data_IF_037597486990
#
_entry.id   IF_037597486990
#
_cell.length_a   1.000
_cell.length_b   1.000
_cell.length_c   1.000
_cell.angle_alpha   90.00
_cell.angle_beta   90.00
_cell.angle_gamma   90.00
#
_symmetry.space_group_name_H-M   'P 1'
#
loop_
_entity.id
_entity.type
_entity.pdbx_description
1 polymer ?
#
# COMPACT_ATOMS: atom_id res chain seq x y z
N UNK A 1 0.48 -39.08 25.03
CA UNK A 1 1.82 -38.17 24.07
C UNK A 1 1.07 -38.78 22.45
N UNK A 2 1.41 -39.92 22.42
CA UNK A 2 1.62 -40.59 20.64
C UNK A 2 0.01 -39.80 20.27
N UNK A 3 -0.79 -40.31 20.62
CA UNK A 3 -2.03 -39.77 20.17
C UNK A 3 -2.39 -38.44 19.54
N UNK A 4 -1.63 -38.04 20.91
CA UNK A 4 -1.73 -36.21 20.92
C UNK A 4 -1.19 -35.94 19.41
N UNK A 5 -0.13 -36.07 19.26
CA UNK A 5 1.07 -35.79 18.18
C UNK A 5 0.06 -36.24 16.86
N UNK A 6 -0.38 -37.53 16.80
CA UNK A 6 -0.80 -37.84 15.99
C UNK A 6 -2.27 -36.62 15.21
N UNK A 7 -2.76 -36.28 16.28
CA UNK A 7 -4.37 -35.15 15.99
C UNK A 7 -2.93 -34.10 15.73
N UNK A 8 -2.55 -33.28 16.26
CA UNK A 8 -1.74 -32.01 15.52
C UNK A 8 -1.36 -32.39 14.13
N UNK A 9 -0.34 -33.18 13.74
CA UNK A 9 0.37 -33.40 12.50
C UNK A 9 -1.15 -33.54 11.52
N UNK A 10 -2.38 -34.35 11.69
CA UNK A 10 -3.35 -34.35 10.97
C UNK A 10 -4.37 -33.38 10.69
N UNK A 11 -4.39 -32.67 11.77
CA UNK A 11 -5.00 -30.93 11.70
C UNK A 11 -4.27 -30.25 10.85
N UNK A 12 -2.63 -30.30 10.95
CA UNK A 12 -1.66 -29.25 10.11
C UNK A 12 -2.13 -29.85 8.65
N UNK A 13 -2.32 -31.02 8.45
CA UNK A 13 -2.37 -31.76 6.81
C UNK A 13 -3.69 -30.94 6.56
N UNK A 14 -4.83 -31.12 7.37
CA UNK A 14 -6.34 -30.59 7.01
C UNK A 14 -6.32 -29.06 7.10
N UNK A 15 -5.16 -28.70 7.64
CA UNK A 15 -5.29 -27.20 7.62
C UNK A 15 -4.28 -26.54 6.48
N UNK A 16 -3.79 -27.37 5.89
CA UNK A 16 -3.19 -27.03 4.18
C UNK A 16 -3.90 -27.41 3.01
N UNK A 17 -5.16 -28.49 3.67
CA UNK A 17 -5.96 -28.89 2.82
C UNK A 17 -7.12 -27.56 2.73
N UNK A 18 -6.94 -26.64 3.47
CA UNK A 18 -8.21 -25.80 3.66
C UNK A 18 -9.72 -25.99 4.05
N UNK A 19 -9.11 -26.89 5.18
CA UNK A 19 -10.24 -27.80 5.45
C UNK A 19 -10.04 -27.71 7.20
N UNK A 20 -10.19 -25.61 7.46
CA UNK A 20 -10.77 -25.34 8.96
C UNK A 20 -11.04 -25.98 9.87
N UNK A 21 -12.16 -26.00 9.64
CA UNK A 21 -13.34 -27.11 10.65
C UNK A 21 -12.94 -28.11 10.83
N UNK A 22 -12.36 -29.35 10.02
CA UNK A 22 -11.71 -30.32 10.52
C UNK A 22 -10.44 -30.26 10.89
N UNK A 23 -9.96 -29.34 10.57
CA UNK A 23 -8.49 -29.35 11.58
C UNK A 23 -8.96 -28.52 12.99
N UNK A 24 -9.65 -28.07 13.41
CA UNK A 24 -10.14 -27.64 14.98
C UNK A 24 -10.35 -28.38 15.24
N UNK A 25 -11.10 -29.50 14.79
CA UNK A 25 -11.85 -30.53 15.83
C UNK A 25 -10.44 -31.56 15.85
N UNK A 26 -9.71 -31.43 15.21
CA UNK A 26 -7.89 -32.62 15.85
C UNK A 26 -7.50 -31.87 16.54
N UNK A 27 -7.34 -30.34 16.46
CA UNK A 27 -6.59 -29.46 17.42
C UNK A 27 -6.75 -29.25 18.21
N UNK A 28 -8.32 -29.31 18.59
CA UNK A 28 -8.88 -29.61 19.63
C UNK A 28 -8.96 -31.03 20.80
N UNK A 29 -9.11 -32.21 20.13
CA UNK A 29 -9.23 -33.41 20.61
C UNK A 29 -7.51 -33.57 21.05
N UNK A 30 -6.63 -33.23 20.21
CA UNK A 30 -5.13 -33.03 20.95
C UNK A 30 -4.67 -32.00 21.78
N UNK A 31 -5.34 -31.05 22.22
CA UNK A 31 -5.33 -30.06 23.48
C UNK A 31 -6.19 -30.85 24.29
N UNK A 32 -7.12 -31.35 24.61
CA UNK A 32 -7.53 -32.17 25.14
C UNK A 32 -6.70 -33.32 25.98
N UNK A 33 -6.26 -34.09 25.15
CA UNK A 33 -5.13 -34.86 25.83
C UNK A 33 -3.91 -34.27 26.62
N UNK A 34 -3.24 -33.39 26.18
CA UNK A 34 -2.18 -32.81 25.95
C UNK A 34 -2.33 -31.58 25.70
N UNK A 35 -1.70 -30.31 27.11
CA UNK A 35 -1.64 -29.20 26.61
C UNK A 35 -0.59 -28.69 25.15
N UNK A 36 -0.09 -27.96 24.30
CA UNK A 36 0.34 -27.80 23.01
C UNK A 36 0.46 -26.61 22.94
N UNK A 37 1.49 -25.73 22.81
CA UNK A 37 1.67 -24.73 22.47
C UNK A 37 0.85 -24.39 20.80
N UNK A 38 1.85 -25.50 20.35
CA UNK A 38 1.90 -25.79 18.82
C UNK A 38 0.28 -25.97 17.95
N UNK A 39 -0.65 -27.12 19.17
CA UNK A 39 -1.72 -27.26 19.12
C UNK A 39 -2.56 -25.86 19.12
N UNK A 40 -2.84 -25.10 20.11
CA UNK A 40 -3.12 -23.95 20.49
C UNK A 40 -3.22 -22.73 19.44
N UNK A 41 -1.64 -23.08 18.88
CA UNK A 41 -1.49 -21.77 17.63
C UNK A 41 -2.18 -22.18 16.63
N UNK A 42 -1.96 -23.81 15.84
CA UNK A 42 -2.37 -23.98 14.86
C UNK A 42 -4.47 -24.03 15.08
N UNK A 43 -4.97 -24.31 16.09
CA UNK A 43 -6.46 -24.21 16.49
C UNK A 43 -6.39 -21.95 16.02
N UNK A 44 -5.89 -21.49 17.18
CA UNK A 44 -5.85 -20.56 16.51
C UNK A 44 -6.30 -19.63 15.19
N UNK A 45 -5.33 -20.27 14.54
CA UNK A 45 -5.09 -19.98 13.18
C UNK A 45 -6.21 -20.73 12.33
N UNK A 46 -6.46 -21.84 12.15
CA UNK A 46 -8.17 -21.58 11.81
C UNK A 46 -9.39 -21.26 12.05
N UNK A 47 -9.47 -21.00 13.50
CA UNK A 47 -10.48 -20.20 13.82
C UNK A 47 -10.76 -18.59 13.22
N UNK A 48 -9.25 -18.09 13.17
CA UNK A 48 -9.34 -16.69 12.76
C UNK A 48 -9.33 -16.99 11.06
N UNK A 49 -9.25 -17.98 10.13
CA UNK A 49 -9.77 -18.35 9.27
C UNK A 49 -11.63 -18.88 8.96
N UNK A 50 -12.08 -19.18 9.92
CA UNK A 50 -13.23 -19.27 9.78
C UNK A 50 -14.47 -17.81 10.78
N UNK A 51 -13.18 -16.73 10.65
CA UNK A 51 -14.00 -15.82 11.36
C UNK A 51 -14.23 -15.92 12.89
N UNK A 52 -13.95 -16.83 13.61
CA UNK A 52 -14.18 -16.81 15.16
C UNK A 52 -13.34 -16.10 15.81
N UNK A 53 -13.22 -14.95 15.49
CA UNK A 53 -12.41 -14.10 15.96
C UNK A 53 -11.86 -14.39 17.65
N UNK A 54 -12.86 -14.49 18.38
CA UNK A 54 -13.07 -14.50 20.01
C UNK A 54 -12.29 -16.03 20.33
N UNK A 55 -12.18 -17.06 19.84
CA UNK A 55 -12.04 -18.61 19.88
C UNK A 55 -10.39 -18.20 19.39
N UNK A 56 -10.13 -17.51 18.50
CA UNK A 56 -9.04 -17.56 17.78
C UNK A 56 -8.00 -16.76 18.55
N UNK A 57 -8.81 -16.23 19.47
CA UNK A 57 -7.56 -15.22 20.23
C UNK A 57 -7.00 -15.78 21.79
N UNK A 58 -8.10 -16.44 21.98
CA UNK A 58 -8.27 -17.33 23.13
C UNK A 58 -6.89 -18.58 23.07
N UNK A 59 -7.03 -19.23 21.95
CA UNK A 59 -6.06 -20.29 21.50
C UNK A 59 -4.92 -19.47 21.07
N UNK A 60 -3.95 -18.36 20.61
CA UNK A 60 -3.41 -17.87 20.58
C UNK A 60 -3.16 -17.58 21.64
N UNK A 61 -4.04 -16.73 22.88
CA UNK A 61 -3.51 -16.68 24.08
C UNK A 61 -2.62 -17.61 24.84
N UNK A 62 -3.54 -19.24 24.78
CA UNK A 62 -3.04 -20.29 25.09
C UNK A 62 -1.54 -20.54 24.66
N UNK A 63 -1.22 -20.64 23.06
CA UNK A 63 -0.07 -20.90 22.82
C UNK A 63 1.05 -20.01 23.30
N UNK A 64 1.05 -18.81 23.43
CA UNK A 64 2.16 -17.78 24.22
C UNK A 64 2.08 -17.85 25.38
N UNK A 65 1.12 -18.65 26.56
CA UNK A 65 1.28 -19.06 27.78
C UNK A 65 1.99 -20.13 28.02
N UNK A 66 1.96 -21.25 26.85
CA UNK A 66 3.00 -22.13 26.53
C UNK A 66 4.08 -22.04 26.06
N UNK A 67 4.41 -21.22 25.18
CA UNK A 67 6.01 -20.67 24.26
C UNK A 67 5.46 -19.50 23.47
N UNK A 68 6.19 -18.23 24.98
CA UNK A 68 6.31 -16.76 25.29
C UNK A 68 6.60 -16.23 23.83
N UNK A 69 7.55 -16.65 22.87
CA UNK A 69 8.65 -16.66 22.23
C UNK A 69 8.13 -16.93 20.43
N UNK A 70 6.74 -17.36 20.47
CA UNK A 70 6.41 -18.04 19.20
C UNK A 70 5.53 -17.02 18.49
N UNK A 71 6.93 -16.71 17.34
CA UNK A 71 6.56 -15.34 16.67
C UNK A 71 4.98 -15.34 15.62
N UNK A 72 5.16 -16.63 14.84
CA UNK A 72 3.57 -16.82 14.56
C UNK A 72 2.59 -16.93 15.01
N UNK A 73 2.43 -17.16 16.43
CA UNK A 73 1.44 -16.53 17.48
C UNK A 73 1.43 -15.23 17.72
N UNK A 74 2.50 -14.15 17.54
CA UNK A 74 2.12 -12.87 18.10
C UNK A 74 1.41 -12.15 16.93
N UNK A 75 2.31 -12.52 15.86
CA UNK A 75 1.35 -12.32 14.23
C UNK A 75 -0.28 -12.46 14.21
N UNK A 76 -0.71 -13.35 13.98
CA UNK A 76 -1.78 -13.91 14.16
C UNK A 76 -2.66 -13.67 15.60
N UNK A 77 -2.16 -13.42 16.40
CA UNK A 77 -2.65 -12.26 17.46
C UNK A 77 -2.97 -10.99 17.33
N UNK A 78 -1.89 -10.42 16.87
CA UNK A 78 -2.37 -9.07 16.38
C UNK A 78 -3.65 -8.63 15.03
N UNK A 79 -3.23 -9.93 14.24
CA UNK A 79 -4.11 -9.91 12.98
C UNK A 79 -5.29 -10.02 13.93
N UNK A 80 -5.75 -10.82 14.68
CA UNK A 80 -7.21 -10.85 15.41
C UNK A 80 -7.45 -9.36 15.96
N UNK A 81 -6.70 -9.28 16.60
CA UNK A 81 -7.06 -7.82 17.41
C UNK A 81 -7.47 -6.80 16.59
N UNK A 82 -6.52 -6.42 15.41
CA UNK A 82 -6.80 -5.40 14.39
C UNK A 82 -8.30 -5.66 14.09
N UNK A 83 -8.92 -7.42 13.78
CA UNK A 83 -9.82 -7.02 13.25
C UNK A 83 -10.86 -6.95 14.28
N UNK A 84 -10.90 -7.06 15.67
CA UNK A 84 -11.58 -6.85 16.71
C UNK A 84 -11.39 -4.45 17.11
N UNK A 85 -10.08 -4.22 16.54
CA UNK A 85 -10.14 -3.07 16.58
C UNK A 85 -9.17 -2.62 18.08
N UNK A 86 -8.89 -3.85 18.51
CA UNK A 86 -8.05 -3.87 19.96
C UNK A 86 -7.21 -3.27 19.27
N UNK A 87 -6.53 -1.88 19.12
CA UNK A 87 -5.10 -1.67 18.29
C UNK A 87 -4.07 -1.60 19.09
N UNK A 88 -4.35 -1.04 20.45
CA UNK A 88 -2.77 -1.14 21.46
C UNK A 88 -2.16 -2.31 21.41
N UNK A 89 -3.37 -3.54 21.99
CA UNK A 89 -2.45 -4.90 22.33
C UNK A 89 -2.45 -5.20 20.54
N UNK A 90 -2.84 -5.37 19.77
CA UNK A 90 -2.05 -5.77 18.31
C UNK A 90 -0.72 -5.05 18.27
N UNK A 91 -1.08 -3.66 18.49
CA UNK A 91 0.49 -3.05 18.40
C UNK A 91 1.76 -3.43 19.25
N UNK A 92 1.21 -4.24 20.67
CA UNK A 92 2.32 -4.63 21.50
C UNK A 92 2.63 -5.97 20.73
N UNK A 93 1.59 -7.12 20.52
CA UNK A 93 1.64 -8.20 20.12
C UNK A 93 2.89 -8.00 18.86
N UNK A 94 2.54 -7.43 17.51
CA UNK A 94 3.43 -6.46 16.25
C UNK A 94 4.78 -6.32 16.77
N UNK A 95 5.24 -5.73 18.01
CA UNK A 95 6.55 -5.40 18.21
C UNK A 95 7.32 -6.69 18.99
N UNK A 96 6.15 -7.26 19.96
CA UNK A 96 7.25 -8.50 20.29
C UNK A 96 7.39 -9.32 18.77
N UNK A 97 6.70 -9.52 18.22
CA UNK A 97 6.85 -10.51 16.66
C UNK A 97 8.63 -9.80 16.57
N UNK A 98 8.50 -8.76 16.19
CA UNK A 98 9.49 -7.68 15.34
C UNK A 98 10.80 -7.68 16.50
N UNK A 99 10.98 -7.48 17.73
CA UNK A 99 11.92 -7.98 18.28
C UNK A 99 12.25 -9.19 18.42
N UNK A 100 11.73 -10.37 17.84
CA UNK A 100 12.04 -11.74 17.78
C UNK A 100 12.16 -11.99 16.14
N UNK A 101 11.46 -11.56 15.59
CA UNK A 101 11.80 -11.84 13.94
C UNK A 101 11.88 -10.23 13.29
N UNK A 102 12.88 -9.38 13.29
CA UNK A 102 12.88 -8.25 12.77
C UNK A 102 12.84 -7.71 11.02
N UNK A 103 12.54 -9.40 10.64
CA UNK A 103 12.70 -8.92 9.18
C UNK A 103 11.20 -9.04 8.71
N UNK A 104 10.36 -9.75 9.80
CA UNK A 104 8.53 -10.16 9.43
C UNK A 104 8.38 -9.00 8.97
N UNK A 105 7.84 -9.27 7.51
CA UNK A 105 6.84 -8.61 7.12
C UNK A 105 5.60 -7.99 7.16
N UNK A 106 4.62 -9.45 7.58
CA UNK A 106 3.25 -9.42 8.31
C UNK A 106 3.74 -8.78 10.02
N UNK A 107 4.49 -8.90 10.52
CA UNK A 107 4.16 -7.93 11.76
C UNK A 107 4.49 -6.34 11.88
N UNK A 108 5.30 -5.88 10.26
CA UNK A 108 5.65 -4.55 10.00
C UNK A 108 4.21 -4.19 9.28
N UNK A 109 3.42 -4.51 8.42
CA UNK A 109 2.19 -4.56 8.37
C UNK A 109 1.22 -4.31 9.19
N UNK A 110 1.07 -5.31 10.26
CA UNK A 110 0.08 -5.23 11.36
C UNK A 110 0.18 -4.08 12.10
N UNK A 111 2.10 -3.76 12.31
CA UNK A 111 1.55 -2.68 13.27
C UNK A 111 1.56 -1.15 12.74
N UNK A 112 1.58 -0.98 11.24
CA UNK A 112 1.67 -0.08 10.93
C UNK A 112 -0.05 0.32 10.82
N UNK A 113 -0.52 -0.92 10.25
CA UNK A 113 -1.97 -0.75 10.53
C UNK A 113 -2.70 -0.03 11.36
N UNK A 114 -1.97 -0.99 12.47
CA UNK A 114 -2.51 -0.27 14.31
C UNK A 114 -2.35 0.92 14.84
N UNK A 115 -1.13 1.37 14.09
CA UNK A 115 -0.49 2.85 14.50
C UNK A 115 -1.30 3.94 13.09
N UNK A 116 -1.91 3.47 12.09
CA UNK A 116 -2.50 4.22 11.37
C UNK A 116 -3.63 4.59 12.31
N UNK A 117 -4.78 3.05 12.41
CA UNK A 117 -6.07 3.01 13.21
C UNK A 117 -5.89 3.71 14.80
N UNK A 118 -4.44 4.32 15.37
CA UNK A 118 -4.30 4.86 16.57
C UNK A 118 -4.35 6.21 16.37
N UNK A 119 -4.10 6.75 14.85
CA UNK A 119 -4.02 8.36 14.25
C UNK A 119 -2.28 8.65 14.55
N UNK A 120 -1.67 7.46 14.88
CA UNK A 120 -0.27 7.61 14.79
C UNK A 120 0.52 7.32 13.46
N UNK A 121 -0.46 8.08 12.55
CA UNK A 121 0.01 7.70 11.03
C UNK A 121 1.81 7.99 10.76
N UNK A 122 2.45 9.20 11.39
CA UNK A 122 3.88 9.44 11.17
C UNK A 122 4.87 8.64 11.89
N UNK A 123 4.32 7.71 12.79
CA UNK A 123 5.28 6.17 13.22
C UNK A 123 5.34 5.13 12.81
N UNK A 124 4.03 5.00 11.72
CA UNK A 124 3.85 4.09 10.77
C UNK A 124 4.58 3.98 9.72
N UNK A 125 4.72 5.72 9.11
CA UNK A 125 4.90 5.95 7.72
C UNK A 125 6.83 5.88 8.07
N UNK A 126 7.19 6.10 9.23
CA UNK A 126 8.57 6.25 9.67
C UNK A 126 9.09 4.48 10.07
N UNK A 127 8.37 3.90 10.28
CA UNK A 127 8.45 2.32 10.64
C UNK A 127 8.26 1.62 9.23
N UNK A 128 7.95 2.20 8.32
CA UNK A 128 7.56 1.38 6.93
C UNK A 128 8.88 1.75 6.36
N UNK A 129 9.38 2.99 6.51
CA UNK A 129 10.39 3.43 5.42
C UNK A 129 11.49 2.49 5.92
N UNK A 130 11.51 2.82 7.66
CA UNK A 130 13.15 1.71 7.91
C UNK A 130 13.16 0.23 7.34
N UNK A 131 12.23 -0.30 7.73
CA UNK A 131 11.96 -1.45 6.64
C UNK A 131 12.27 -1.41 5.21
N UNK A 132 12.04 -0.53 4.24
CA UNK A 132 12.60 -0.60 3.46
C UNK A 132 13.50 -0.47 3.08
N UNK A 133 14.46 0.52 3.31
CA UNK A 133 15.60 0.88 3.70
C UNK A 133 16.94 0.15 4.08
N UNK A 134 15.83 -1.00 5.36
CA UNK A 134 16.89 -1.69 6.14
C UNK A 134 16.74 -3.45 4.38
N UNK A 135 15.60 -3.27 3.74
CA UNK A 135 15.36 -4.36 2.55
C UNK A 135 16.39 -4.05 1.55
N UNK A 136 16.76 -2.75 1.60
CA UNK A 136 17.76 -2.05 0.28
C UNK A 136 18.89 -2.09 0.71
N UNK A 137 19.29 -1.75 2.01
CA UNK A 137 20.50 -2.37 2.02
C UNK A 137 21.04 -4.02 2.24
N UNK A 138 19.80 -4.81 2.20
CA UNK A 138 20.33 -5.96 2.54
C UNK A 138 20.46 -6.85 0.88
N UNK A 139 19.93 -6.21 0.00
CA UNK A 139 20.21 -6.74 -1.54
C UNK A 139 21.22 -5.86 -2.10
N UNK A 140 21.61 -4.69 -1.39
CA UNK A 140 23.03 -4.07 -2.13
C UNK A 140 24.33 -4.58 -1.27
N UNK A 141 23.60 -5.69 -0.30
CA UNK A 141 25.20 -6.40 0.29
C UNK A 141 25.92 -7.49 -0.67
N UNK A 142 26.92 -7.32 -1.41
CA UNK A 142 27.23 -8.31 -2.19
C UNK A 142 27.46 -9.58 -1.75
N UNK A 143 27.03 -10.83 -2.02
CA UNK A 143 26.65 -11.96 -1.63
C UNK A 143 28.20 -12.06 -1.25
N UNK A 144 28.87 -12.35 -0.06
CA UNK A 144 29.66 -12.78 0.54
C UNK A 144 29.89 -14.72 0.77
N UNK A 145 30.87 -14.48 -0.57
CA UNK A 145 31.61 -15.85 -1.35
C UNK A 145 32.91 -15.70 -1.67
N UNK A 146 33.59 -15.88 -0.98
CA UNK A 146 35.30 -16.04 -1.50
C UNK A 146 36.22 -15.40 -2.45
N UNK A 147 37.29 -14.39 -1.80
CA UNK A 147 38.41 -14.79 -2.37
C UNK A 147 38.81 -13.53 -3.20
N UNK A 148 40.26 -13.32 -2.70
CA UNK A 148 41.34 -12.61 -2.85
C UNK A 148 41.36 -11.34 -2.74
N UNK A 149 42.89 -10.36 -1.94
CA UNK A 149 42.78 -9.08 -1.92
C UNK A 149 43.50 -8.04 -3.09
N UNK A 150 43.59 -7.02 -3.03
CA UNK A 150 43.74 -6.22 -3.77
C UNK A 150 43.68 -4.55 -2.86
N UNK A 151 44.56 -3.48 -3.47
CA UNK A 151 44.87 -2.11 -2.95
C UNK A 151 44.04 -0.95 -3.79
N UNK A 152 43.37 -0.03 -2.79
CA UNK A 152 43.12 1.26 -3.39
C UNK A 152 42.01 1.50 -4.11
N UNK A 153 41.51 2.99 -4.22
CA UNK A 153 40.44 3.57 -4.62
C UNK A 153 39.84 4.20 -4.06
N UNK A 154 39.56 5.25 -3.46
CA UNK A 154 38.84 6.55 -3.91
C UNK A 154 37.26 6.37 -2.60
N UNK A 155 36.97 8.10 -2.23
CA UNK A 155 36.23 8.57 -1.64
C UNK A 155 34.89 7.69 -2.06
N UNK A 156 34.62 6.18 -1.83
CA UNK A 156 33.02 6.10 -1.36
C UNK A 156 31.76 7.15 -0.75
N UNK A 157 31.21 7.63 -2.50
CA UNK A 157 30.23 8.30 -1.65
C UNK A 157 29.60 7.23 -0.97
N UNK A 158 29.45 7.54 0.12
CA UNK A 158 28.42 6.45 1.19
C UNK A 158 27.10 7.05 0.31
N UNK A 159 26.17 6.08 0.44
CA UNK A 159 25.07 6.10 0.28
C UNK A 159 24.06 6.70 1.13
N UNK A 160 23.51 8.17 0.87
CA UNK A 160 22.55 8.76 1.42
C UNK A 160 21.80 7.78 1.91
N UNK A 161 21.69 7.55 3.42
CA UNK A 161 20.61 6.18 4.00
C UNK A 161 19.13 6.63 4.35
N UNK A 162 19.08 7.85 3.79
CA UNK A 162 17.62 8.82 3.72
C UNK A 162 16.79 8.20 2.48
N UNK A 163 15.58 7.97 3.16
CA UNK A 163 14.59 7.72 1.99
C UNK A 163 14.39 8.90 1.64
N UNK A 164 14.62 9.95 0.53
CA UNK A 164 14.27 11.11 -0.44
C UNK A 164 13.09 11.25 -0.16
N UNK A 165 12.42 11.89 0.65
CA UNK A 165 11.21 12.47 0.48
C UNK A 165 10.85 13.88 -0.25
N UNK A 166 9.88 14.01 -0.95
CA UNK A 166 9.68 15.28 -1.65
C UNK A 166 8.79 16.42 -0.69
N UNK A 167 10.37 16.86 -0.22
CA UNK A 167 10.13 18.23 1.03
C UNK A 167 10.41 19.55 0.59
N UNK A 168 11.33 19.82 -0.45
CA UNK A 168 11.15 21.26 -1.22
C UNK A 168 11.00 21.20 -2.59
N UNK A 169 9.54 21.99 -2.71
CA UNK A 169 8.83 22.01 -3.86
C UNK A 169 8.78 23.35 -4.11
N UNK A 170 9.15 24.03 -5.16
CA UNK A 170 9.01 25.27 -5.38
C UNK A 170 8.48 25.81 -6.97
N UNK A 171 7.51 26.49 -6.90
CA UNK A 171 6.49 26.64 -8.29
C UNK A 171 7.76 26.76 -9.64
N UNK A 172 7.04 26.23 -10.78
CA UNK A 172 7.83 26.26 -11.92
C UNK A 172 7.87 27.85 -12.03
N UNK A 173 8.52 28.57 -13.05
CA UNK A 173 8.39 29.56 -12.71
C UNK A 173 6.74 30.78 -13.27
N UNK A 174 7.09 32.12 -12.54
CA UNK A 174 6.02 32.63 -12.75
C UNK A 174 5.22 32.63 -14.25
N UNK A 175 4.14 31.97 -14.50
CA UNK A 175 3.35 31.99 -15.83
C UNK A 175 2.45 30.94 -16.12
N UNK A 176 1.21 30.51 -16.71
CA UNK A 176 0.37 30.05 -16.58
C UNK A 176 0.90 28.58 -16.73
N UNK A 177 1.40 27.84 -16.30
CA UNK A 177 1.25 26.25 -16.75
C UNK A 177 0.42 25.79 -17.62
N UNK A 178 0.35 25.05 -18.64
CA UNK A 178 -0.60 24.22 -19.40
C UNK A 178 -1.28 23.61 -18.25
N UNK A 179 -2.27 23.41 -18.18
CA UNK A 179 -3.40 22.13 -17.45
C UNK A 179 -3.62 21.16 -18.11
N UNK A 180 -3.09 19.75 -17.26
CA UNK A 180 -3.44 18.46 -18.16
C UNK A 180 -4.77 17.67 -17.42
N UNK A 181 -5.81 16.94 -17.50
CA UNK A 181 -6.43 16.04 -16.90
C UNK A 181 -6.01 14.89 -17.64
N UNK A 182 -5.49 14.59 -16.24
CA UNK A 182 -4.95 12.87 -16.99
C UNK A 182 -5.56 11.98 -15.94
N UNK A 183 -5.92 10.55 -16.93
CA UNK A 183 -6.62 9.45 -15.73
C UNK A 183 -5.38 8.43 -16.90
N UNK A 184 -5.65 6.94 -16.40
CA UNK A 184 -4.50 5.75 -16.52
C UNK A 184 -5.50 4.68 -16.30
N UNK A 185 -5.79 4.16 -17.76
CA UNK A 185 -6.14 2.89 -18.02
C UNK A 185 -5.58 1.48 -18.20
N UNK A 186 -6.05 0.59 -17.56
CA UNK A 186 -5.08 -0.70 -18.18
C UNK A 186 -5.54 -2.18 -17.66
N UNK A 187 -5.51 -3.01 -18.32
CA UNK A 187 -5.96 -4.77 -18.64
C UNK A 187 -7.15 -4.12 -18.72
N UNK A 188 -8.32 -5.25 -18.08
CA UNK A 188 -9.05 -5.51 -18.81
C UNK A 188 -10.67 -5.41 -17.92
N UNK A 189 -10.27 -4.61 -16.89
CA UNK A 189 -11.33 -4.27 -15.81
C UNK A 189 -12.22 -3.26 -16.26
N UNK A 190 -11.72 -2.17 -16.72
CA UNK A 190 -12.40 -0.69 -17.56
C UNK A 190 -12.09 -0.88 -18.89
N UNK A 191 -13.04 -0.53 -19.79
CA UNK A 191 -12.89 -0.65 -20.92
C UNK A 191 -12.98 0.42 -21.76
N UNK A 192 -12.57 1.00 -23.08
CA UNK A 192 -12.61 2.78 -23.82
C UNK A 192 -13.49 3.72 -23.21
N UNK A 193 -14.44 2.92 -23.35
CA UNK A 193 -15.78 3.77 -22.68
C UNK A 193 -15.54 4.26 -21.36
N UNK A 194 -15.57 3.94 -20.53
CA UNK A 194 -14.77 4.26 -18.74
C UNK A 194 -14.28 6.08 -19.07
N UNK A 195 -12.91 5.35 -20.07
CA UNK A 195 -12.28 7.01 -20.51
C UNK A 195 -13.30 7.92 -21.16
N UNK A 196 -13.65 7.32 -22.27
CA UNK A 196 -14.47 8.02 -23.06
C UNK A 196 -15.57 9.07 -22.45
N UNK A 197 -16.09 8.68 -21.10
CA UNK A 197 -17.54 8.62 -19.99
C UNK A 197 -16.68 9.87 -19.19
N UNK A 198 -15.60 9.66 -19.19
CA UNK A 198 -14.80 10.45 -18.08
C UNK A 198 -14.46 11.58 -18.64
N UNK A 199 -14.15 11.51 -20.27
CA UNK A 199 -13.51 12.71 -20.81
C UNK A 199 -14.31 13.85 -21.14
N UNK A 200 -15.82 12.96 -21.60
CA UNK A 200 -16.94 13.80 -21.68
C UNK A 200 -17.20 14.75 -20.70
N UNK A 201 -17.53 13.84 -19.26
CA UNK A 201 -17.76 14.54 -17.88
C UNK A 201 -16.77 15.46 -17.97
N UNK A 202 -15.50 15.41 -18.12
CA UNK A 202 -15.31 16.79 -17.82
C UNK A 202 -15.14 17.50 -18.33
N UNK A 203 -15.42 17.62 -19.83
CA UNK A 203 -15.62 18.70 -21.02
C UNK A 203 -17.15 19.06 -20.82
N UNK A 204 -17.70 18.38 -19.59
CA UNK A 204 -19.13 18.92 -19.35
C UNK A 204 -18.81 19.75 -18.34
N UNK A 205 -18.37 19.69 -16.57
CA UNK A 205 -17.76 20.03 -15.59
C UNK A 205 -17.13 21.00 -15.59
N UNK A 206 -15.84 20.93 -17.09
CA UNK A 206 -15.16 22.20 -17.05
C UNK A 206 -14.70 22.59 -18.41
N UNK A 207 -15.84 23.23 -18.91
CA UNK A 207 -16.34 24.33 -20.20
C UNK A 207 -15.12 24.82 -20.88
N UNK A 208 -14.91 25.62 -19.64
CA UNK A 208 -13.50 26.73 -20.06
C UNK A 208 -12.19 26.28 -20.29
N UNK A 209 -11.95 24.75 -20.11
CA UNK A 209 -10.62 24.38 -20.25
C UNK A 209 -10.33 24.29 -21.55
N UNK A 210 -8.95 24.83 -21.65
CA UNK A 210 -8.28 24.72 -22.84
C UNK A 210 -6.67 24.25 -22.80
N UNK A 211 -6.82 23.08 -21.54
CA UNK A 211 -5.84 22.05 -21.76
C UNK A 211 -6.12 20.72 -22.06
N UNK A 212 -5.36 19.96 -22.11
CA UNK A 212 -5.26 18.56 -22.77
C UNK A 212 -6.02 17.60 -21.64
N UNK A 213 -6.85 16.54 -22.35
CA UNK A 213 -7.43 15.84 -21.77
C UNK A 213 -6.18 13.94 -22.08
N UNK A 214 -5.10 13.66 -21.38
CA UNK A 214 -4.31 12.75 -21.83
C UNK A 214 -4.95 11.41 -20.64
N UNK A 215 -4.83 10.08 -21.69
CA UNK A 215 -4.66 8.88 -21.13
C UNK A 215 -3.51 7.98 -21.21
N UNK A 216 -3.30 7.73 -20.36
CA UNK A 216 -2.05 6.84 -20.51
C UNK A 216 -2.85 5.59 -20.16
N UNK A 217 -2.77 4.26 -21.22
CA UNK A 217 -3.18 2.84 -21.35
C UNK A 217 -1.94 2.00 -22.02
N UNK A 218 -2.54 0.65 -21.30
CA UNK A 218 -1.61 -0.81 -22.44
C UNK A 218 -2.53 -0.83 -23.66
N UNK A 219 -3.30 0.01 -23.98
CA UNK A 219 -4.82 -0.34 -24.75
C UNK A 219 -5.42 0.56 -25.63
N UNK A 220 -4.89 1.45 -27.14
CA UNK A 220 -5.38 2.44 -27.17
C UNK A 220 -6.29 2.23 -28.37
N UNK A 221 -7.11 1.22 -28.20
CA UNK A 221 -8.67 1.06 -29.02
C UNK A 221 -10.28 1.59 -28.24
N UNK A 222 -10.56 2.17 -29.25
CA UNK A 222 -12.15 2.61 -29.03
C UNK A 222 -11.90 3.89 -28.32
N UNK A 223 -10.98 4.39 -27.90
CA UNK A 223 -10.64 5.57 -27.57
C UNK A 223 -11.14 7.12 -28.27
N UNK A 224 -11.81 8.03 -27.86
CA UNK A 224 -11.81 8.77 -29.12
C UNK A 224 -11.14 10.09 -29.21
N UNK A 225 -11.21 10.26 -30.58
CA UNK A 225 -10.01 10.79 -30.84
C UNK A 225 -9.24 12.31 -30.50
N UNK A 226 -10.38 12.94 -29.93
CA UNK A 226 -9.74 14.07 -29.47
C UNK A 226 -8.87 14.00 -27.91
N UNK A 227 -8.81 12.68 -27.22
CA UNK A 227 -7.93 12.09 -26.14
C UNK A 227 -6.66 12.15 -26.58
N UNK A 228 -5.81 12.73 -25.81
CA UNK A 228 -4.49 12.39 -26.06
C UNK A 228 -4.03 10.97 -25.79
N UNK A 229 -3.38 9.99 -26.20
CA UNK A 229 -3.43 8.75 -26.14
C UNK A 229 -1.75 8.55 -25.82
N UNK A 230 -1.39 8.03 -24.60
CA UNK A 230 0.42 7.80 -24.35
C UNK A 230 0.34 6.20 -24.24
N UNK A 231 1.32 5.75 -24.23
CA UNK A 231 1.67 4.20 -23.91
C UNK A 231 1.78 4.36 -22.10
N UNK A 232 1.43 2.83 -21.47
CA UNK A 232 2.06 2.68 -20.10
C UNK A 232 3.47 1.70 -20.46
N UNK A 233 4.34 1.79 -19.81
CA UNK A 233 5.38 1.26 -20.24
C UNK A 233 5.08 -0.22 -19.81
N UNK A 234 5.70 -1.78 -20.11
CA UNK A 234 5.38 -3.25 -19.67
C UNK A 234 5.87 -3.33 -18.66
N UNK A 235 5.42 -4.22 -17.52
CA UNK A 235 6.23 -4.83 -16.58
C UNK A 235 6.06 -4.27 -15.31
N UNK A 236 5.17 -2.84 -14.93
CA UNK A 236 4.89 -2.37 -13.81
C UNK A 236 3.86 -3.31 -13.69
N UNK A 237 3.64 -3.62 -12.57
CA UNK A 237 1.97 -4.69 -11.61
C UNK A 237 1.36 -3.64 -11.96
N UNK A 238 -0.32 -4.03 -12.21
CA UNK A 238 -1.00 -3.32 -12.92
C UNK A 238 -1.56 -2.20 -12.17
N UNK A 239 -1.63 -1.97 -10.59
CA UNK A 239 -2.25 -0.73 -10.13
C UNK A 239 -1.27 0.43 -9.98
N UNK A 240 0.11 0.06 -10.25
CA UNK A 240 0.92 1.04 -10.06
C UNK A 240 1.36 1.82 -11.34
N UNK A 241 0.39 1.52 -12.23
CA UNK A 241 0.42 2.54 -13.66
C UNK A 241 0.42 4.13 -13.13
N UNK A 242 -0.12 4.28 -12.12
CA UNK A 242 -0.06 5.73 -11.57
C UNK A 242 1.28 6.34 -11.32
N UNK A 243 2.07 5.64 -10.37
CA UNK A 243 3.64 5.78 -10.11
C UNK A 243 4.38 6.33 -11.63
N UNK A 244 3.51 5.43 -12.67
CA UNK A 244 4.45 5.76 -14.16
C UNK A 244 4.42 7.29 -14.21
N UNK A 245 3.06 8.31 -14.24
CA UNK A 245 3.05 9.74 -14.64
C UNK A 245 3.89 10.44 -13.50
N UNK A 246 4.67 9.97 -12.15
CA UNK A 246 5.95 10.68 -12.03
C UNK A 246 7.38 10.36 -12.91
N UNK A 247 7.21 9.82 -13.52
CA UNK A 247 8.64 9.35 -14.50
C UNK A 247 8.95 10.35 -15.32
N UNK A 248 10.06 10.94 -15.94
CA UNK A 248 10.23 11.77 -17.21
C UNK A 248 9.99 11.22 -18.31
N UNK A 249 10.19 9.82 -18.42
CA UNK A 249 9.20 9.60 -19.65
C UNK A 249 7.54 9.48 -20.04
N UNK A 250 6.73 9.72 -19.21
CA UNK A 250 5.63 10.25 -18.98
C UNK A 250 5.36 11.61 -19.36
N UNK A 251 6.47 12.61 -19.47
CA UNK A 251 6.58 13.54 -20.76
C UNK A 251 5.13 14.78 -19.49
N UNK A 252 5.23 14.84 -18.90
CA UNK A 252 4.08 15.80 -17.82
C UNK A 252 4.73 16.72 -17.28
N UNK A 253 6.09 16.95 -17.47
CA UNK A 253 7.12 17.72 -16.60
C UNK A 253 6.74 19.80 -16.95
N UNK A 254 6.58 20.10 -16.26
CA UNK A 254 6.24 21.42 -16.66
C UNK A 254 4.39 21.95 -16.47
N UNK A 255 3.74 20.84 -16.49
CA UNK A 255 2.70 20.78 -16.55
C UNK A 255 1.79 21.00 -15.17
N UNK A 256 0.21 21.54 -14.96
CA UNK A 256 -0.20 21.26 -13.96
C UNK A 256 -1.46 20.44 -14.13
N UNK A 257 -0.90 19.36 -13.27
CA UNK A 257 -1.74 17.81 -13.65
C UNK A 257 -2.68 17.40 -12.39
N UNK A 258 -4.26 17.48 -12.98
CA UNK A 258 -5.33 17.03 -12.54
C UNK A 258 -5.67 15.41 -12.80
N UNK A 259 -5.12 14.69 -11.52
CA UNK A 259 -5.93 13.26 -12.12
C UNK A 259 -6.79 12.55 -11.23
N UNK A 260 -7.36 11.99 -12.57
CA UNK A 260 -9.08 11.39 -12.32
C UNK A 260 -8.77 10.00 -12.70
N UNK A 261 -9.22 9.22 -11.74
CA UNK A 261 -9.58 7.94 -11.99
C UNK A 261 -10.72 7.32 -12.17
N UNK A 262 -10.62 6.17 -13.29
CA UNK A 262 -12.16 5.50 -14.45
C UNK A 262 -13.16 5.63 -13.35
N UNK A 263 -12.87 5.47 -11.94
CA UNK A 263 -14.65 4.87 -11.37
C UNK A 263 -14.89 6.37 -10.39
N UNK A 264 -14.44 7.45 -10.98
CA UNK A 264 -15.09 8.45 -10.44
C UNK A 264 -16.25 9.34 -11.15
N UNK A 265 -17.28 9.32 -10.41
CA UNK A 265 -18.34 10.27 -11.00
C UNK A 265 -18.42 11.31 -10.78
N UNK A 266 -18.46 12.40 -11.99
CA UNK A 266 -18.53 14.23 -12.32
C UNK A 266 -20.01 14.11 -11.98
N UNK A 267 -20.20 14.67 -11.16
CA UNK A 267 -21.53 15.27 -10.29
C UNK A 267 -21.70 17.25 -10.95
N UNK A 268 -20.35 17.69 -10.57
CA UNK A 268 -20.34 19.42 -9.56
C UNK A 268 -19.28 19.76 -11.18
N UNK A 269 -18.97 21.27 -10.86
CA UNK A 269 -17.95 22.30 -11.23
C UNK A 269 -16.22 21.71 -10.87
N UNK A 270 -15.39 21.43 -11.77
CA UNK A 270 -14.14 20.53 -11.27
C UNK A 270 -12.83 22.20 -11.04
N UNK A 271 -13.92 23.66 -11.53
CA UNK A 271 -13.06 24.63 -11.63
C UNK A 271 -12.16 24.33 -10.60
N UNK A 272 -12.49 24.31 -9.03
CA UNK A 272 -11.84 24.47 -7.87
C UNK A 272 -10.80 23.59 -7.80
N UNK A 273 -10.38 21.99 -8.61
CA UNK A 273 -9.81 21.04 -8.08
C UNK A 273 -8.46 21.38 -9.43
N UNK A 274 -9.07 21.73 -10.67
CA UNK A 274 -8.44 22.45 -11.71
C UNK A 274 -7.52 23.32 -11.72
N UNK A 275 -8.18 24.38 -10.61
CA UNK A 275 -7.70 25.68 -10.37
C UNK A 275 -6.78 25.31 -9.25
N UNK A 276 -6.07 24.47 -8.53
CA UNK A 276 -5.11 24.16 -7.43
C UNK A 276 -3.78 24.50 -8.12
N UNK A 277 -3.31 25.36 -7.76
CA UNK A 277 -1.61 25.83 -7.87
C UNK A 277 -0.40 25.64 -6.38
N UNK A 278 -1.03 25.10 -5.49
CA UNK A 278 -0.05 23.89 -4.43
C UNK A 278 0.84 22.96 -4.92
N UNK A 279 1.58 22.63 -4.26
CA UNK A 279 2.61 21.78 -4.73
C UNK A 279 1.73 20.07 -5.28
N UNK A 280 0.95 19.96 -4.66
CA UNK A 280 0.75 18.61 -4.57
C UNK A 280 -0.95 18.26 -3.37
N UNK A 281 -2.11 18.04 -4.16
CA UNK A 281 -2.66 17.63 -3.47
C UNK A 281 -3.27 15.85 -3.54
N UNK A 282 -4.29 15.39 -2.63
CA UNK A 282 -4.33 14.51 -2.86
C UNK A 282 -5.68 13.93 -2.25
N UNK A 283 -6.74 12.70 -2.30
CA UNK A 283 -7.84 12.63 -1.98
C UNK A 283 -7.34 11.84 -0.27
N UNK A 284 -7.96 12.66 0.42
CA UNK A 284 -7.23 11.72 2.04
C UNK A 284 -8.51 10.71 2.45
N UNK A 285 -7.80 9.05 2.62
CA UNK A 285 -8.66 8.10 2.17
C UNK A 285 -8.78 7.35 3.63
N UNK A 286 -9.03 7.89 5.02
CA UNK A 286 -9.12 7.83 6.01
C UNK A 286 -10.81 7.72 6.47
N UNK A 287 -11.43 8.59 5.73
CA UNK A 287 -12.89 8.31 5.83
C UNK A 287 -13.78 7.78 4.86
N UNK A 288 -13.20 7.53 3.77
CA UNK A 288 -14.05 6.90 2.78
C UNK A 288 -14.73 5.28 3.19
N UNK A 289 -15.52 5.16 2.83
CA UNK A 289 -16.24 3.93 3.54
C UNK A 289 -15.27 2.99 2.44
N UNK A 290 -15.57 3.35 1.16
CA UNK A 290 -15.12 2.21 -0.38
C UNK A 290 -13.11 1.71 0.57
N UNK A 291 -12.63 2.61 0.93
CA UNK A 291 -10.97 2.88 1.13
C UNK A 291 -10.94 2.10 2.35
N UNK A 292 -12.00 1.70 3.11
CA UNK A 292 -11.77 0.90 4.57
C UNK A 292 -12.71 -0.39 4.07
N UNK A 293 -12.91 -0.85 3.45
CA UNK A 293 -13.47 -1.75 2.89
C UNK A 293 -12.40 -2.93 3.07
N UNK A 294 -12.69 -4.33 3.50
CA UNK A 294 -11.42 -5.70 3.22
C UNK A 294 -10.81 -5.81 2.25
N UNK A 295 -9.93 -5.82 1.09
CA UNK A 295 -8.99 -5.56 0.25
C UNK A 295 -9.16 -4.14 -0.38
N UNK A 296 -9.65 -2.91 0.06
CA UNK A 296 -9.03 -1.57 -0.38
C UNK A 296 -9.27 -1.28 -1.52
N UNK A 297 -10.23 -1.03 -2.06
CA UNK A 297 -10.01 -0.33 -3.60
C UNK A 297 -9.46 0.92 -3.42
N UNK A 298 -8.56 1.68 -4.58
CA UNK A 298 -7.38 2.85 -4.84
C UNK A 298 -8.37 3.61 -5.22
N UNK A 299 -8.66 4.12 -4.74
CA UNK A 299 -9.67 6.06 -5.57
C UNK A 299 -8.57 6.75 -5.21
N UNK A 300 -7.76 7.48 -6.05
CA UNK A 300 -7.32 8.73 -6.43
C UNK A 300 -7.81 9.88 -7.00
N UNK A 301 -8.05 11.19 -6.61
CA UNK A 301 -8.11 12.09 -7.32
C UNK A 301 -6.45 13.31 -6.66
N UNK A 302 -6.13 13.42 -7.77
CA UNK A 302 -4.25 14.08 -7.62
C UNK A 302 -4.57 15.16 -8.10
N UNK A 303 -4.19 16.51 -7.76
CA UNK A 303 -3.31 17.46 -8.76
C UNK A 303 -2.01 17.86 -7.86
N UNK A 304 -1.22 18.18 -8.93
CA UNK A 304 0.55 18.56 -8.60
C UNK A 304 0.73 19.15 -10.17
N UNK A 305 2.04 20.15 -9.89
CA UNK A 305 3.03 20.51 -10.43
C UNK A 305 3.76 19.61 -11.20
N UNK A 306 3.67 19.00 -12.22
CA UNK A 306 4.86 17.66 -12.38
C UNK A 306 5.85 18.55 -13.03
N UNK A 307 7.08 17.86 -12.29
CA UNK A 307 8.49 18.17 -12.19
C UNK A 307 9.38 17.61 -11.27
N UNK A 308 10.19 17.52 -11.41
CA UNK A 308 11.69 16.89 -10.78
C UNK A 308 10.96 16.29 -9.75
N UNK A 309 10.69 17.16 -8.65
CA UNK A 309 10.89 17.02 -7.63
C UNK A 309 9.90 16.16 -6.96
N UNK A 310 8.68 15.24 -7.51
CA UNK A 310 7.74 14.50 -7.69
C UNK A 310 8.56 13.43 -8.20
N UNK A 311 9.26 13.02 -9.01
CA UNK A 311 10.09 12.10 -9.61
C UNK A 311 10.35 10.76 -8.46
N UNK A 312 10.92 10.86 -7.40
CA UNK A 312 11.25 10.08 -6.07
C UNK A 312 10.18 8.69 -6.06
N UNK A 313 8.50 9.27 -6.55
CA UNK A 313 7.42 8.43 -6.14
C UNK A 313 7.86 7.61 -6.80
N UNK A 314 8.24 7.33 -8.78
CA UNK A 314 8.34 6.59 -9.38
C UNK A 314 9.69 6.02 -9.15
N UNK A 315 10.47 6.61 -9.08
CA UNK A 315 11.78 6.11 -9.06
C UNK A 315 12.30 4.94 -8.13
N UNK A 316 11.92 5.50 -6.69
CA UNK A 316 12.18 4.71 -5.59
C UNK A 316 11.16 3.74 -5.43
N UNK A 317 10.43 3.34 -6.15
CA UNK A 317 9.17 2.24 -6.33
C UNK A 317 10.18 0.96 -7.07
N UNK A 318 10.20 -0.16 -5.99
CA UNK A 318 11.41 -1.01 -5.77
C UNK A 318 10.86 -1.77 -5.26
N UNK A 319 11.62 -3.72 -5.33
CA UNK A 319 11.24 -4.74 -4.91
C UNK A 319 11.06 -4.37 -3.01
N UNK A 320 12.23 -4.03 -2.87
CA UNK A 320 11.92 -3.40 -1.38
C UNK A 320 10.75 -2.63 -0.88
N UNK A 321 10.52 -1.61 -1.40
CA UNK A 321 9.22 -0.44 -1.33
C UNK A 321 7.54 -2.06 -1.53
N UNK A 322 7.66 -2.23 -2.98
CA UNK A 322 6.31 -3.24 -3.34
C UNK A 322 6.57 -4.63 -1.95
N UNK A 323 7.56 -4.63 -1.07
CA UNK A 323 7.74 -5.72 -0.12
C UNK A 323 6.41 -5.44 1.09
N UNK A 324 6.53 -3.87 1.06
CA UNK A 324 5.82 -3.27 2.77
C UNK A 324 4.63 -2.47 2.06
N UNK A 325 4.26 -2.27 0.99
CA UNK A 325 3.43 -1.15 0.28
C UNK A 325 2.56 -2.04 -0.34
N UNK A 326 1.13 -1.90 -0.17
CA UNK A 326 0.61 -2.69 -1.18
C UNK A 326 -1.38 -1.76 -1.50
N UNK A 327 -0.80 -0.46 -0.98
CA UNK A 327 -1.51 0.79 -1.78
C UNK A 327 -0.78 1.94 -2.34
N UNK A 328 -1.40 2.44 -3.38
CA UNK A 328 -0.57 3.50 -3.79
C UNK A 328 -0.62 4.74 -3.10
N UNK A 329 -2.05 5.53 -2.75
CA UNK A 329 -2.31 6.11 -1.66
C UNK A 329 -1.74 6.34 -0.78
N UNK A 330 -1.19 5.06 0.19
CA UNK A 330 -0.26 5.09 0.93
C UNK A 330 1.29 4.91 0.62
N UNK A 331 1.80 4.82 -0.41
CA UNK A 331 2.66 5.82 -0.97
C UNK A 331 2.82 7.01 -0.95
N UNK A 332 1.81 7.40 -1.61
CA UNK A 332 1.93 8.88 -1.63
C UNK A 332 2.01 9.44 -0.35
N UNK A 333 1.54 9.15 0.57
CA UNK A 333 1.36 9.30 2.01
C UNK A 333 2.85 9.41 2.72
N UNK A 334 3.72 8.07 2.25
CA UNK A 334 5.28 8.33 2.48
C UNK A 334 5.96 9.03 1.70
N UNK A 335 5.42 9.38 0.85
CA UNK A 335 6.39 9.78 -0.05
C UNK A 335 6.83 11.54 -0.30
N UNK A 336 5.55 12.11 -0.14
CA UNK A 336 4.79 13.45 -0.27
C UNK A 336 4.49 14.15 1.22
N UNK A 337 5.18 14.86 1.98
CA UNK A 337 5.16 14.49 3.27
C UNK A 337 4.30 16.27 3.21
N UNK A 338 3.16 16.29 3.83
CA UNK A 338 2.48 17.33 3.75
C UNK A 338 1.69 17.96 2.88
N UNK A 339 1.28 16.70 2.02
CA UNK A 339 0.17 16.55 0.55
C UNK A 339 -0.74 17.36 1.24
N UNK A 340 -1.25 18.82 0.29
CA UNK A 340 -2.66 18.97 0.52
C UNK A 340 -3.61 17.95 0.28
N UNK A 341 -4.96 18.06 1.51
CA UNK A 341 -5.68 17.01 1.40
C UNK A 341 -7.09 17.71 0.85
N UNK A 342 -8.02 17.05 -0.41
CA UNK A 342 -8.90 17.84 -0.79
C UNK A 342 -10.18 17.99 -0.18
N UNK A 343 -10.50 17.26 1.12
CA UNK A 343 -11.23 17.52 1.97
C UNK A 343 -10.89 19.25 2.51
N UNK A 344 -9.60 19.32 2.32
CA UNK A 344 -9.65 20.75 3.04
C UNK A 344 -9.67 21.69 2.40
N UNK A 345 -9.18 21.34 0.99
CA UNK A 345 -8.41 22.41 -0.52
C UNK A 345 -9.92 23.01 -0.69
N UNK A 346 -10.98 21.86 -0.80
CA UNK A 346 -12.22 21.63 -1.47
C UNK A 346 -13.45 21.36 -0.96
N UNK A 347 -13.63 21.55 0.35
CA UNK A 347 -14.33 21.03 1.11
C UNK A 347 -15.85 20.94 0.37
N UNK A 348 -16.48 19.12 0.55
CA UNK A 348 -17.53 18.79 -0.26
C UNK A 348 -17.29 18.50 -1.37
N UNK A 349 -16.29 18.92 -2.20
CA UNK A 349 -15.97 18.67 -4.12
C UNK A 349 -15.98 17.59 -3.90
N UNK A 350 -15.35 16.90 -3.14
CA UNK A 350 -14.92 14.98 -3.46
C UNK A 350 -15.45 14.69 -2.31
N UNK A 351 -16.81 13.76 -2.23
CA UNK A 351 -17.45 12.64 -1.58
C UNK A 351 -17.55 11.34 -1.96
N UNK A 352 -17.93 10.65 -0.89
CA UNK A 352 -17.67 8.88 -1.15
C UNK A 352 -19.11 8.46 -1.53
#
# INVERSE_FOLDING_TARGET
IMMAMLHIKWASFLQKAGQHQKAVEHFEKSAALVPSARASFGLGTCLASLRRREEAEDALKRALRLSPNMVGAHINLASVLLGRRAYEESAFHCRRALELEPGSQEAVMNLANALRSLNRQCEAIELVQRHISAARARQAEPSRTSGGGGDDVGETLRPTRDLVLCQEWRPCADGVAASAVVCVKWGQRYSSEYVNRLFEGVRRHLPTYEGSFICFTDDLEGLDERIEKRLLPDGLPLWWGKAYLFSQEAGLDGLRVLYLDLDQVLVGSLDDLAGFRGPFAVLGTDDIACELASGGYNSSVMAWEASVFFRPIYSQLDAAALRYVHRFDHWLEMTVKGADLWQQVAPGRVVD
#
